data_IF_841044623904
#
_entry.id   IF_841044623904
#
_cell.length_a   1.000
_cell.length_b   1.000
_cell.length_c   1.000
_cell.angle_alpha   90.00
_cell.angle_beta   90.00
_cell.angle_gamma   90.00
#
_symmetry.space_group_name_H-M   'P 1'
#
loop_
_entity.id
_entity.type
_entity.pdbx_description
1 polymer ?
#
# COMPACT_ATOMS: atom_id res chain seq x y z
N UNK A 1 18.58 -10.44 5.25
CA UNK A 1 17.91 -9.80 4.42
C UNK A 1 18.97 -8.89 3.78
N UNK A 2 19.65 -8.27 4.56
CA UNK A 2 20.79 -6.82 4.22
C UNK A 2 21.61 -7.68 2.50
N UNK A 3 21.87 -8.95 2.92
CA UNK A 3 22.65 -9.63 1.88
C UNK A 3 21.99 -9.59 0.80
N UNK A 4 20.44 -9.52 0.25
CA UNK A 4 19.99 -9.61 -1.08
C UNK A 4 19.88 -8.35 -1.50
N UNK A 5 19.47 -7.40 -0.78
CA UNK A 5 19.37 -5.78 -1.19
C UNK A 5 20.61 -5.47 -1.61
N UNK A 6 22.13 -5.86 -1.03
CA UNK A 6 23.49 -5.78 -1.60
C UNK A 6 23.98 -6.24 -2.51
N UNK A 7 23.05 -7.55 -2.83
CA UNK A 7 22.99 -8.43 -3.83
C UNK A 7 22.54 -7.39 -5.52
N UNK A 8 21.41 -6.51 -4.94
CA UNK A 8 20.71 -5.67 -6.16
C UNK A 8 21.83 -5.00 -6.61
N UNK A 9 22.45 -3.99 -5.41
CA UNK A 9 23.37 -3.11 -5.61
C UNK A 9 24.94 -3.53 -6.16
N UNK A 10 25.26 -4.47 -6.12
CA UNK A 10 26.38 -5.06 -6.44
C UNK A 10 26.35 -5.61 -8.23
N UNK A 11 24.81 -6.04 -8.61
CA UNK A 11 24.39 -5.74 -10.00
C UNK A 11 24.29 -4.90 -10.62
N UNK A 12 24.32 -3.77 -10.37
CA UNK A 12 24.31 -2.32 -10.69
C UNK A 12 22.90 -1.59 -10.44
N UNK A 13 21.93 -1.91 -9.63
CA UNK A 13 20.79 -1.02 -9.31
C UNK A 13 21.90 0.17 -8.57
N UNK A 14 21.97 1.25 -8.44
CA UNK A 14 22.12 2.38 -8.27
C UNK A 14 21.75 3.32 -6.97
N UNK A 15 20.40 3.42 -7.48
CA UNK A 15 19.13 3.92 -7.03
C UNK A 15 18.02 3.08 -6.82
N UNK A 16 16.92 3.26 -5.96
CA UNK A 16 15.95 2.97 -6.09
C UNK A 16 14.92 4.27 -5.28
N UNK A 17 13.71 4.12 -6.07
CA UNK A 17 12.68 5.84 -5.70
C UNK A 17 12.09 5.25 -4.89
N UNK A 18 11.15 3.47 -5.53
CA UNK A 18 10.01 3.37 -4.15
C UNK A 18 10.19 1.64 -4.12
N UNK A 19 10.31 1.30 -3.24
CA UNK A 19 10.20 -0.10 -2.69
C UNK A 19 8.60 -1.02 -1.97
N UNK A 20 8.26 -1.72 -2.69
CA UNK A 20 6.89 -1.92 -2.54
C UNK A 20 6.88 -3.84 -1.31
N UNK A 21 6.47 -3.20 -0.14
CA UNK A 21 6.69 -4.52 0.54
C UNK A 21 5.83 -5.24 1.10
N UNK A 22 5.56 -6.64 1.92
CA UNK A 22 4.54 -7.21 2.20
C UNK A 22 3.90 -7.06 3.75
N UNK A 23 5.27 -6.22 4.21
CA UNK A 23 5.34 -5.74 5.82
C UNK A 23 5.76 -6.65 6.73
N UNK A 24 6.76 -7.01 5.62
CA UNK A 24 7.67 -8.49 6.80
C UNK A 24 8.71 -7.74 7.72
N UNK A 25 9.01 -7.81 8.81
CA UNK A 25 9.23 -7.45 10.13
C UNK A 25 11.29 -7.42 10.00
N UNK A 26 11.84 -6.42 9.73
CA UNK A 26 13.21 -5.98 9.19
C UNK A 26 13.56 -5.58 8.02
N UNK A 27 12.58 -5.61 6.95
CA UNK A 27 12.79 -5.53 5.95
C UNK A 27 13.10 -3.85 5.24
N UNK A 28 12.36 -2.83 5.79
CA UNK A 28 12.09 -1.86 5.46
C UNK A 28 13.37 -1.33 6.20
N UNK A 29 14.17 -1.73 7.56
CA UNK A 29 15.68 -1.07 8.16
C UNK A 29 16.55 -1.52 6.89
N UNK A 30 16.51 -2.88 6.35
CA UNK A 30 17.38 -3.83 5.72
C UNK A 30 17.51 -2.87 4.16
N UNK A 31 16.17 -2.24 3.59
CA UNK A 31 16.21 -1.68 2.53
C UNK A 31 17.29 -0.44 2.67
N UNK A 32 16.40 0.41 3.42
CA UNK A 32 17.43 1.79 4.42
C UNK A 32 18.80 1.58 4.59
N UNK A 33 19.07 0.19 4.98
CA UNK A 33 20.80 0.03 5.03
C UNK A 33 21.49 0.37 3.89
N UNK A 34 21.14 0.05 2.93
CA UNK A 34 21.53 0.02 1.14
C UNK A 34 21.35 1.28 0.90
N UNK A 35 19.63 1.47 0.39
CA UNK A 35 19.15 2.34 -0.19
C UNK A 35 18.55 3.71 0.74
N UNK A 36 19.36 4.01 1.70
CA UNK A 36 18.58 5.23 2.68
C UNK A 36 17.49 6.41 2.22
N UNK A 37 17.65 6.53 0.43
CA UNK A 37 16.39 7.67 -0.23
C UNK A 37 15.27 6.95 -0.39
N UNK A 38 15.33 5.23 -0.24
CA UNK A 38 14.30 4.83 -1.38
C UNK A 38 12.90 5.04 -0.16
N UNK A 39 11.60 5.41 -0.78
CA UNK A 39 10.57 5.18 -0.14
C UNK A 39 9.71 3.74 -0.04
N UNK A 40 9.84 3.53 1.57
CA UNK A 40 8.92 2.13 1.53
C UNK A 40 7.65 2.03 1.54
N UNK A 41 7.09 1.63 0.41
CA UNK A 41 5.36 1.43 0.69
C UNK A 41 5.14 -0.36 1.29
N UNK A 42 4.33 -0.10 1.97
CA UNK A 42 3.29 -0.93 1.90
C UNK A 42 3.06 -1.94 0.90
N UNK A 43 2.73 -2.66 0.74
CA UNK A 43 1.97 -3.77 -0.69
C UNK A 43 0.49 -3.19 -0.87
N UNK A 44 -0.15 -2.48 -1.83
CA UNK A 44 -1.49 -2.52 -1.64
C UNK A 44 -1.90 -3.67 -2.41
N UNK A 45 -1.62 -4.31 -3.48
CA UNK A 45 -2.10 -5.59 -3.51
C UNK A 45 -2.12 -6.84 -2.43
N UNK A 46 -1.11 -6.55 -1.54
CA UNK A 46 -1.45 -7.49 -0.09
C UNK A 46 -2.47 -7.11 0.67
N UNK A 47 -2.44 -5.37 0.67
CA UNK A 47 -3.62 -5.04 1.38
C UNK A 47 -5.01 -5.12 0.73
N UNK A 48 -5.31 -5.18 -0.14
CA UNK A 48 -5.89 -5.27 -1.09
C UNK A 48 -7.03 -7.30 -0.75
N UNK A 49 -5.57 -8.07 -0.78
CA UNK A 49 -5.90 -9.45 -0.91
C UNK A 49 -6.51 -9.79 0.70
N UNK A 50 -5.59 -8.85 1.57
CA UNK A 50 -5.72 -8.75 3.35
C UNK A 50 -7.22 -8.51 3.49
N UNK A 51 -7.51 -7.57 2.72
CA UNK A 51 -8.71 -6.92 3.46
C UNK A 51 -10.11 -8.00 2.59
N UNK A 52 -9.76 -8.35 1.79
CA UNK A 52 -10.92 -8.96 1.08
C UNK A 52 -11.31 -10.46 1.31
N UNK A 53 -10.37 -11.21 2.26
CA UNK A 53 -10.56 -12.22 3.50
C UNK A 53 -11.66 -11.84 4.08
N UNK A 54 -12.17 -10.99 4.84
CA UNK A 54 -13.15 -11.07 6.00
C UNK A 54 -14.31 -10.87 5.61
N UNK A 55 -14.54 -10.26 4.06
CA UNK A 55 -15.57 -9.54 2.85
C UNK A 55 -16.45 -10.93 3.28
N UNK A 56 -17.20 -11.12 2.72
CA UNK A 56 -18.79 -12.06 2.69
C UNK A 56 -18.88 -12.20 1.16
N UNK A 57 -18.61 -13.16 0.42
CA UNK A 57 -19.01 -13.44 -0.95
C UNK A 57 -20.06 -12.72 -1.37
N UNK A 58 -21.32 -12.60 -1.06
CA UNK A 58 -22.33 -11.72 -1.32
C UNK A 58 -22.45 -10.11 -1.73
N UNK A 59 -20.99 -9.55 -0.47
CA UNK A 59 -21.13 -8.19 -0.67
C UNK A 59 -19.40 -8.08 -1.63
N UNK A 60 -18.39 -8.93 -1.59
CA UNK A 60 -17.22 -9.26 -2.46
C UNK A 60 -16.78 -7.97 -3.66
N UNK A 61 -18.06 -8.25 -4.57
CA UNK A 61 -18.02 -7.01 -5.78
C UNK A 61 -18.32 -6.59 -5.63
N UNK A 62 -19.11 -5.72 -4.75
CA UNK A 62 -19.82 -4.25 -4.42
C UNK A 62 -18.58 -3.39 -3.50
N UNK A 63 -17.96 -3.81 -2.32
CA UNK A 63 -16.95 -3.61 -1.59
C UNK A 63 -15.57 -3.48 -2.51
N UNK A 64 -15.24 -4.09 -3.61
CA UNK A 64 -14.05 -4.47 -4.61
C UNK A 64 -13.97 -3.44 -5.19
N UNK A 65 -15.64 -2.55 -5.49
CA UNK A 65 -15.45 -1.78 -6.32
C UNK A 65 -15.49 -0.78 -5.80
N UNK A 66 -15.95 -0.13 -4.40
CA UNK A 66 -15.95 0.86 -3.61
C UNK A 66 -14.42 1.32 -3.30
N UNK A 67 -14.10 0.42 -3.00
CA UNK A 67 -12.16 -0.12 -2.45
C UNK A 67 -11.45 0.35 -3.60
N UNK A 68 -11.92 0.02 -4.67
CA UNK A 68 -10.89 0.27 -5.86
C UNK A 68 -10.87 2.60 -6.38
N UNK A 69 -11.74 3.08 -5.61
CA UNK A 69 -12.00 4.09 -5.55
C UNK A 69 -10.69 5.04 -4.64
N UNK A 70 -10.27 4.43 -3.51
CA UNK A 70 -9.62 4.32 -2.80
C UNK A 70 -8.15 4.32 -3.61
N UNK A 71 -7.48 3.21 -4.26
CA UNK A 71 -6.26 3.44 -4.66
C UNK A 71 -6.22 3.48 -5.60
N UNK A 72 -7.07 3.67 -6.46
CA UNK A 72 -6.60 4.44 -7.89
C UNK A 72 -7.54 6.42 -8.18
N UNK A 73 -7.30 6.40 -6.58
CA UNK A 73 -7.78 8.08 -6.38
C UNK A 73 -6.40 9.20 -7.08
N UNK A 74 -7.02 10.17 -7.31
CA UNK A 74 -6.01 11.12 -8.62
C UNK A 74 -4.88 11.55 -7.36
N UNK A 75 -5.31 11.58 -6.10
CA UNK A 75 -4.06 12.52 -5.20
C UNK A 75 -4.99 11.50 -3.92
N UNK A 76 -3.82 11.91 -2.95
CA UNK A 76 -4.11 10.99 -1.28
C UNK A 76 -5.04 11.67 -0.74
N UNK A 77 -5.55 13.43 -0.87
CA UNK A 77 -6.79 13.90 -0.35
C UNK A 77 -8.15 12.82 -1.29
N UNK A 78 -8.17 12.66 -2.08
CA UNK A 78 -8.71 11.96 -2.81
C UNK A 78 -9.50 10.57 -2.29
N UNK A 79 -8.00 10.37 -2.13
CA UNK A 79 -7.69 8.93 -1.82
C UNK A 79 -8.48 8.85 -0.41
N UNK A 80 -8.06 9.27 0.34
CA UNK A 80 -8.74 9.52 2.11
C UNK A 80 -10.33 9.70 2.17
N UNK A 81 -10.40 10.71 1.00
CA UNK A 81 -12.16 10.80 0.99
C UNK A 81 -13.15 9.84 1.09
N UNK A 82 -12.03 9.08 -0.42
CA UNK A 82 -12.89 7.83 -0.96
C UNK A 82 -12.91 6.41 0.54
N UNK A 83 -11.95 6.83 1.35
CA UNK A 83 -12.12 5.68 2.43
C UNK A 83 -12.30 5.79 3.57
N UNK A 84 -13.07 7.21 3.19
CA UNK A 84 -14.25 7.87 4.27
C UNK A 84 -15.49 7.13 4.43
N UNK A 85 -16.17 7.70 3.15
CA UNK A 85 -16.70 6.92 2.19
C UNK A 85 -17.26 5.40 2.01
N UNK A 86 -15.56 4.86 1.90
CA UNK A 86 -15.73 3.67 2.35
C UNK A 86 -16.13 2.70 3.55
N UNK A 87 -15.51 3.61 4.91
CA UNK A 87 -15.56 3.36 6.17
C UNK A 87 -16.90 3.85 6.19
N UNK A 88 -18.00 4.38 5.95
CA UNK A 88 -19.34 5.07 6.27
C UNK A 88 -20.03 3.76 5.45
N UNK A 89 -19.72 3.36 4.17
CA UNK A 89 -21.18 2.37 4.14
C UNK A 89 -20.79 0.68 4.99
N UNK A 90 -19.24 0.68 4.77
CA UNK A 90 -19.19 -0.82 5.43
C UNK A 90 -18.20 -0.91 6.73
N UNK A 91 -17.53 0.01 7.39
CA UNK A 91 -17.27 0.34 8.55
C UNK A 91 -18.05 -0.55 9.71
N UNK A 92 -19.34 -0.63 9.90
CA UNK A 92 -20.18 -0.94 10.74
C UNK A 92 -20.28 -2.20 10.45
N UNK A 93 -19.80 -3.00 9.05
CA UNK A 93 -19.89 -4.65 9.09
C UNK A 93 -18.88 -5.34 8.78
N UNK A 94 -17.59 -4.32 8.42
CA UNK A 94 -16.38 -4.95 8.14
C UNK A 94 -15.39 -3.99 8.70
N UNK A 95 -15.46 -3.55 10.19
CA UNK A 95 -14.32 -2.83 10.75
C UNK A 95 -13.22 -3.29 10.74
N UNK A 96 -12.44 -4.41 10.61
CA UNK A 96 -10.94 -5.42 10.77
C UNK A 96 -10.63 -4.69 9.45
N UNK A 97 -11.27 -4.83 8.28
CA UNK A 97 -10.98 -4.46 6.91
C UNK A 97 -10.55 -3.33 6.65
N UNK A 98 -11.76 -2.36 7.63
CA UNK A 98 -11.28 -0.56 7.19
C UNK A 98 -10.51 -0.45 8.49
N UNK A 99 -10.07 -0.38 9.43
CA UNK A 99 -9.04 -0.50 10.10
C UNK A 99 -7.70 -0.46 9.88
N UNK A 100 -7.66 -2.25 8.82
CA UNK A 100 -6.69 -2.39 8.80
C UNK A 100 -5.37 -0.92 7.41
N UNK A 101 -6.50 -0.65 6.59
CA UNK A 101 -6.04 0.76 5.67
C UNK A 101 -6.07 1.92 6.47
N UNK A 102 -6.71 2.49 7.59
CA UNK A 102 -6.46 3.25 8.24
C UNK A 102 -5.44 3.55 8.96
N UNK A 103 -4.37 2.38 9.70
CA UNK A 103 -3.59 1.55 10.42
C UNK A 103 -2.14 1.56 9.48
N UNK A 104 -2.49 1.60 8.34
CA UNK A 104 -1.43 1.35 7.67
C UNK A 104 -1.16 2.38 6.37
N UNK A 105 -2.22 3.41 6.25
CA UNK A 105 -2.53 4.73 5.46
C UNK A 105 -1.15 5.29 5.61
N UNK A 106 -0.18 5.95 6.46
CA UNK A 106 1.21 6.50 5.81
C UNK A 106 2.00 5.52 5.13
N UNK A 107 2.26 4.05 5.21
CA UNK A 107 2.80 3.33 4.15
C UNK A 107 1.80 3.30 3.08
N UNK A 108 0.72 3.02 2.76
CA UNK A 108 0.07 2.95 1.61
C UNK A 108 -0.15 3.53 0.48
N UNK A 109 -0.26 5.62 1.22
CA UNK A 109 -0.34 6.45 0.79
C UNK A 109 1.11 6.77 0.11
N UNK A 110 2.63 6.20 0.53
CA UNK A 110 3.82 6.94 -0.25
C UNK A 110 4.03 6.79 -1.53
N UNK A 111 2.63 6.10 -2.65
CA UNK A 111 2.82 5.81 -3.90
C UNK A 111 2.47 7.51 -4.73
N UNK A 112 1.66 8.20 -3.14
CA UNK A 112 0.76 9.63 -3.91
C UNK A 112 2.06 10.58 -3.71
N UNK A 113 3.28 10.00 -3.24
CA UNK A 113 4.64 11.50 -2.76
C UNK A 113 5.06 11.09 -4.95
N UNK A 114 5.06 10.09 -5.50
CA UNK A 114 6.17 9.59 -6.59
C UNK A 114 4.74 10.37 -7.39
N UNK A 115 6.53 11.72 -8.26
CA UNK A 115 5.21 12.27 -9.49
C UNK A 115 4.67 11.63 -10.55
N UNK A 116 2.90 11.80 -10.77
CA UNK A 116 2.58 11.16 -11.93
C UNK A 116 3.53 10.93 -13.14
N UNK A 117 4.32 11.59 -13.33
CA UNK A 117 4.89 11.65 -15.22
C UNK A 117 5.81 10.29 -15.05
N UNK A 118 5.64 9.48 -13.87
CA UNK A 118 6.44 8.01 -13.72
C UNK A 118 5.57 6.82 -14.47
N UNK A 119 3.96 7.41 -13.83
CA UNK A 119 2.85 6.38 -14.24
C UNK A 119 2.45 5.74 -15.67
N UNK A 120 3.48 5.17 -16.45
CA UNK A 120 2.82 4.98 -17.61
C UNK A 120 1.73 4.29 -18.34
#
# INVERSE_FOLDING_TARGET
>A
MVKIINELKNRGVEDILIVSIDGLKGFSDAIHAVYPSAEIQSCIIHQIRNSTKCISYKDRKEFCNDLKNVYRAPTEEVALTELDNLEEKWGSKYEISIRSWRDNWDKLSAMFKIPKKLEN
#
